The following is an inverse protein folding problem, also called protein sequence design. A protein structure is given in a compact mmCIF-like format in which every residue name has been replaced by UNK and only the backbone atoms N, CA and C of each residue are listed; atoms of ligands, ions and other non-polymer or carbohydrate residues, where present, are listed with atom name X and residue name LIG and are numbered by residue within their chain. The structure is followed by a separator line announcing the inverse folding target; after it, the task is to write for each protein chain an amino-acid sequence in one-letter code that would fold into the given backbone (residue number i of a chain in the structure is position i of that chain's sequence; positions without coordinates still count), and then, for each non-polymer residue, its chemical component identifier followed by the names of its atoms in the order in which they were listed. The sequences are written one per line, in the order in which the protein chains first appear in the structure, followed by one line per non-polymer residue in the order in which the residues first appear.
data_IF_383081953446
#
_entry.id   IF_383081953446
#
_cell.length_a   1.000
_cell.length_b   1.000
_cell.length_c   1.000
_cell.angle_alpha   90.00
_cell.angle_beta   90.00
_cell.angle_gamma   90.00
#
_symmetry.space_group_name_H-M   'P 1'
#
loop_
_entity.id
_entity.type
_entity.pdbx_description
1 polymer ?
#
# COMPACT_ATOMS: atom_id res chain seq x y z
N UNK A 1 -39.96 -29.45 -23.83
CA UNK A 1 -38.59 -29.88 -22.85
C UNK A 1 -39.15 -28.65 -21.85
N UNK A 2 -38.87 -28.56 -20.69
CA UNK A 2 -38.63 -27.34 -19.61
C UNK A 2 -37.54 -26.24 -19.82
N UNK A 3 -38.03 -25.19 -19.45
CA UNK A 3 -37.23 -24.69 -19.88
C UNK A 3 -35.82 -24.75 -18.77
N UNK A 4 -34.44 -24.15 -19.52
CA UNK A 4 -33.47 -24.29 -18.33
C UNK A 4 -33.67 -23.46 -17.55
N UNK A 5 -33.55 -23.57 -16.33
CA UNK A 5 -33.64 -22.78 -14.87
C UNK A 5 -31.96 -22.95 -14.38
N UNK A 6 -31.60 -21.53 -14.13
CA UNK A 6 -30.02 -21.18 -14.06
C UNK A 6 -29.88 -21.22 -12.68
N UNK A 7 -30.64 -21.07 -11.99
CA UNK A 7 -30.65 -20.95 -10.03
C UNK A 7 -29.62 -21.64 -9.50
N UNK A 8 -29.16 -22.99 -9.87
CA UNK A 8 -28.34 -24.16 -9.33
C UNK A 8 -27.12 -23.35 -9.66
N UNK A 9 -26.85 -23.01 -10.68
CA UNK A 9 -26.07 -22.43 -11.15
C UNK A 9 -25.01 -21.52 -10.67
N UNK A 10 -26.04 -20.56 -11.06
CA UNK A 10 -26.12 -19.22 -10.83
C UNK A 10 -25.60 -19.00 -8.79
N UNK A 11 -26.25 -20.00 -7.78
CA UNK A 11 -25.97 -20.28 -6.38
C UNK A 11 -24.44 -20.95 -6.08
N UNK A 12 -24.18 -21.71 -6.91
CA UNK A 12 -22.94 -22.75 -7.27
C UNK A 12 -21.65 -20.92 -7.43
N UNK A 13 -22.15 -20.66 -8.41
CA UNK A 13 -21.04 -19.92 -8.98
C UNK A 13 -21.10 -18.35 -7.78
N UNK A 14 -21.96 -18.31 -6.93
CA UNK A 14 -22.10 -17.21 -6.04
C UNK A 14 -21.42 -17.99 -5.03
N UNK A 15 -21.49 -19.26 -4.59
CA UNK A 15 -20.52 -19.74 -3.43
C UNK A 15 -19.26 -19.99 -3.67
N UNK A 16 -19.05 -20.03 -4.77
CA UNK A 16 -17.14 -19.83 -5.54
C UNK A 16 -16.18 -18.93 -5.18
N UNK A 17 -17.33 -17.72 -5.68
CA UNK A 17 -16.92 -16.26 -5.52
C UNK A 17 -16.73 -16.17 -3.80
N UNK A 18 -17.60 -15.82 -3.15
CA UNK A 18 -17.40 -15.96 -1.88
C UNK A 18 -16.48 -16.75 -1.45
N UNK A 19 -16.00 -18.30 -1.61
CA UNK A 19 -15.21 -18.63 -1.14
C UNK A 19 -13.93 -17.36 -1.43
N UNK A 20 -13.59 -17.36 -2.87
CA UNK A 20 -12.14 -16.33 -2.82
C UNK A 20 -12.25 -14.84 -2.48
N UNK A 21 -13.08 -14.79 -2.46
CA UNK A 21 -13.13 -13.45 -1.72
C UNK A 21 -12.99 -12.94 0.13
N UNK A 22 -13.36 -14.50 0.46
CA UNK A 22 -12.89 -14.88 1.50
C UNK A 22 -11.51 -14.82 1.75
N UNK A 23 -10.34 -15.57 0.81
CA UNK A 23 -8.90 -16.06 0.81
C UNK A 23 -8.82 -14.57 0.74
N UNK A 24 -9.14 -13.98 -0.04
CA UNK A 24 -8.26 -12.30 -0.30
C UNK A 24 -8.78 -11.42 0.62
N UNK A 25 -9.85 -11.80 1.55
CA UNK A 25 -10.03 -11.08 2.95
C UNK A 25 -9.04 -11.75 3.97
N UNK A 26 -8.99 -12.77 4.40
CA UNK A 26 -7.89 -13.56 5.01
C UNK A 26 -5.98 -12.64 4.25
N UNK A 27 -5.89 -12.71 3.40
CA UNK A 27 -4.80 -12.03 3.11
C UNK A 27 -4.23 -11.18 3.50
N UNK A 28 -5.49 -10.10 3.21
CA UNK A 28 -5.54 -8.11 4.01
C UNK A 28 -5.49 -8.46 5.42
N UNK A 29 -6.06 -8.86 5.74
CA UNK A 29 -5.96 -8.90 7.32
C UNK A 29 -4.86 -9.00 7.55
N UNK A 30 -4.11 -10.54 7.41
CA UNK A 30 -3.24 -10.78 7.86
C UNK A 30 -1.75 -9.98 7.25
N UNK A 31 -1.56 -8.95 6.20
CA UNK A 31 -1.30 -7.96 5.54
C UNK A 31 -1.38 -7.22 6.70
N UNK A 32 -2.83 -6.39 6.93
CA UNK A 32 -2.81 -5.27 7.82
C UNK A 32 -2.31 -5.28 9.20
N UNK A 33 -2.12 -6.60 9.49
CA UNK A 33 -1.56 -6.94 11.30
C UNK A 33 0.05 -6.68 11.10
N UNK A 34 0.67 -7.48 10.36
CA UNK A 34 1.92 -7.32 10.09
C UNK A 34 2.35 -6.19 9.30
N UNK A 35 1.83 -5.21 8.58
CA UNK A 35 1.70 -3.66 8.02
C UNK A 35 3.18 -3.18 8.55
N UNK A 36 4.39 -2.72 8.12
CA UNK A 36 5.45 -2.15 8.37
C UNK A 36 6.42 -2.81 9.59
N UNK A 37 5.88 -4.18 10.54
CA UNK A 37 6.23 -5.25 11.96
C UNK A 37 7.40 -5.01 11.69
N UNK A 38 8.08 -5.38 10.42
CA UNK A 38 9.89 -4.92 10.10
C UNK A 38 10.96 -4.00 10.92
N UNK A 39 9.64 -3.26 10.76
CA UNK A 39 10.60 -1.93 11.25
C UNK A 39 10.75 -1.79 13.06
N UNK A 40 9.97 -2.73 13.50
CA UNK A 40 10.66 -3.03 14.57
C UNK A 40 11.57 -4.53 15.29
N UNK A 41 12.17 -5.14 13.89
CA UNK A 41 13.29 -5.92 14.36
C UNK A 41 14.50 -5.28 14.23
N UNK A 42 15.42 -6.08 14.88
CA UNK A 42 17.02 -5.85 15.04
C UNK A 42 17.82 -5.17 13.38
N UNK A 43 17.13 -5.42 12.55
CA UNK A 43 17.91 -5.21 10.98
C UNK A 43 17.24 -3.38 10.91
N UNK A 44 16.59 -3.37 11.25
CA UNK A 44 15.68 -1.90 11.00
C UNK A 44 15.49 -0.73 11.90
N UNK A 45 15.28 -1.41 13.09
CA UNK A 45 14.60 -0.46 14.71
C UNK A 45 15.62 0.51 14.92
N UNK A 46 16.90 -0.05 15.27
CA UNK A 46 17.76 1.02 15.13
C UNK A 46 18.37 2.29 14.39
N UNK A 47 18.30 1.84 13.37
CA UNK A 47 18.39 3.33 12.37
C UNK A 47 16.52 3.91 12.02
N UNK A 48 15.97 3.39 11.97
CA UNK A 48 14.38 4.38 12.26
C UNK A 48 14.63 5.13 13.29
N UNK A 49 14.69 4.44 14.70
CA UNK A 49 15.01 5.44 15.55
C UNK A 49 15.73 6.32 16.11
N UNK A 50 17.02 6.29 15.09
CA UNK A 50 17.59 7.72 14.74
C UNK A 50 17.59 8.54 13.95
N UNK A 51 17.23 7.66 12.58
CA UNK A 51 16.83 9.11 11.38
C UNK A 51 15.06 9.65 11.47
N UNK A 52 14.31 8.55 11.92
CA UNK A 52 13.08 8.91 11.51
C UNK A 52 12.63 10.51 12.46
N UNK A 53 13.28 10.88 13.21
CA UNK A 53 12.68 12.17 13.73
C UNK A 53 14.22 13.04 13.31
N UNK A 54 15.02 13.14 12.98
CA UNK A 54 15.52 13.69 11.92
C UNK A 54 15.32 14.19 10.52
N UNK A 55 14.50 13.16 10.01
CA UNK A 55 13.78 13.11 8.24
C UNK A 55 12.79 13.98 8.69
N UNK A 56 11.74 14.19 9.69
CA UNK A 56 10.80 14.73 10.54
C UNK A 56 11.05 16.35 10.53
N UNK A 57 12.35 16.60 10.86
CA UNK A 57 12.98 17.58 11.61
C UNK A 57 13.52 18.56 10.25
N UNK A 58 13.86 17.93 9.03
CA UNK A 58 14.45 18.69 8.21
C UNK A 58 13.31 18.75 7.04
N UNK A 59 13.18 20.28 5.99
CA UNK A 59 12.78 19.87 5.11
C UNK A 59 12.56 19.22 3.91
N UNK A 60 11.93 18.22 3.24
CA UNK A 60 11.72 17.57 2.57
C UNK A 60 12.15 17.76 1.25
N UNK A 61 12.56 17.15 0.66
CA UNK A 61 13.79 17.21 -0.69
C UNK A 61 14.98 17.90 -0.17
N UNK A 62 15.49 18.38 1.37
CA UNK A 62 16.59 19.05 1.44
C UNK A 62 17.38 18.28 0.89
N UNK A 63 18.97 18.58 1.08
CA UNK A 63 20.00 18.18 0.78
C UNK A 63 20.19 17.11 2.64
N UNK A 64 20.07 17.56 3.06
CA UNK A 64 19.90 16.97 4.36
C UNK A 64 19.06 16.00 4.82
N UNK A 65 18.05 16.11 4.18
CA UNK A 65 16.90 15.36 4.41
C UNK A 65 17.35 14.20 3.25
N UNK A 66 18.05 14.05 1.89
CA UNK A 66 18.38 13.02 1.18
C UNK A 66 19.89 12.65 1.86
N UNK A 67 20.69 13.04 2.54
CA UNK A 67 21.52 12.41 3.13
C UNK A 67 21.23 11.46 4.49
N UNK A 68 20.22 11.76 5.01
CA UNK A 68 19.45 11.19 6.18
C UNK A 68 18.93 10.22 5.66
N UNK A 69 17.98 10.25 4.35
CA UNK A 69 17.47 8.91 3.89
C UNK A 69 18.68 7.82 3.47
N UNK A 70 19.93 8.22 2.68
CA UNK A 70 21.26 7.54 2.37
C UNK A 70 21.76 6.68 3.39
N UNK A 71 21.74 7.19 4.87
CA UNK A 71 22.02 6.74 6.05
C UNK A 71 21.01 5.45 6.43
N UNK A 72 19.95 5.90 6.37
CA UNK A 72 18.73 4.96 6.62
C UNK A 72 18.60 3.85 5.80
N UNK A 73 19.50 3.84 4.38
CA UNK A 73 19.61 3.08 3.53
C UNK A 73 19.68 1.30 3.84
N UNK A 74 19.75 1.29 4.73
CA UNK A 74 20.51 -0.34 5.12
C UNK A 74 19.23 -1.04 5.54
N UNK A 75 18.28 -0.22 6.69
CA UNK A 75 16.89 -0.40 6.96
C UNK A 75 16.01 -0.37 5.74
N UNK A 76 15.97 0.41 5.13
CA UNK A 76 15.18 0.39 3.68
C UNK A 76 15.15 -0.58 2.83
N UNK A 77 16.55 -1.38 2.70
CA UNK A 77 16.48 -2.17 1.76
C UNK A 77 16.13 -3.59 2.35
N UNK A 78 16.52 -3.73 3.78
CA UNK A 78 15.47 -4.86 4.32
C UNK A 78 14.14 -4.61 4.28
N UNK A 79 13.91 -3.41 4.70
CA UNK A 79 12.13 -3.15 5.07
C UNK A 79 11.90 -2.91 3.33
N UNK A 80 11.63 -2.86 1.86
CA UNK A 80 11.30 -3.22 0.70
C UNK A 80 11.81 -5.04 0.38
N UNK A 81 12.38 -5.59 0.87
CA UNK A 81 12.89 -6.46 0.45
C UNK A 81 12.05 -7.66 1.42
N UNK A 82 11.83 -7.41 2.54
CA UNK A 82 10.59 -8.35 3.09
C UNK A 82 8.75 -7.78 3.05
N UNK A 83 8.70 -6.15 3.11
CA UNK A 83 7.79 -5.85 2.68
C UNK A 83 7.24 -5.71 1.47
N UNK A 84 6.20 -6.31 0.98
CA UNK A 84 5.63 -6.40 -0.75
C UNK A 84 4.72 -5.55 -0.94
N UNK A 85 4.24 -3.99 -0.04
CA UNK A 85 3.37 -3.34 -0.35
C UNK A 85 4.24 -2.21 -0.93
N UNK A 86 5.46 -2.02 -1.05
CA UNK A 86 6.66 -1.21 -1.59
C UNK A 86 6.70 -1.62 -2.94
N UNK A 87 6.95 -1.03 -4.01
CA UNK A 87 6.58 -1.61 -5.22
C UNK A 87 9.05 -1.94 -5.82
N UNK A 88 9.45 -1.24 -4.85
CA UNK A 88 11.01 -1.31 -4.88
C UNK A 88 11.60 -2.86 -4.27
N UNK A 89 10.00 -3.85 -3.82
CA UNK A 89 10.17 -5.10 -3.61
C UNK A 89 10.31 -6.01 -4.46
N UNK A 90 9.57 -5.62 -5.84
CA UNK A 90 10.19 -6.01 -6.83
C UNK A 90 10.53 -5.76 -8.06
N UNK A 91 11.12 -6.77 -8.66
CA UNK A 91 12.20 -6.53 -9.99
C UNK A 91 11.83 -5.72 -11.03
N UNK A 92 9.99 -6.14 -11.39
CA UNK A 92 9.58 -5.43 -12.32
C UNK A 92 8.55 -4.48 -12.33
N UNK A 93 8.76 -3.79 -10.95
CA UNK A 93 7.89 -2.65 -10.26
C UNK A 93 6.66 -2.91 -9.92
N UNK A 94 5.69 -1.82 -9.95
CA UNK A 94 4.12 -2.23 -10.11
C UNK A 94 3.71 -3.49 -10.75
N UNK A 95 4.32 -3.70 -11.96
CA UNK A 95 3.95 -4.54 -12.68
C UNK A 95 4.07 -6.60 -11.77
N UNK A 96 5.29 -6.08 -10.39
CA UNK A 96 5.11 -7.57 -10.20
C UNK A 96 4.25 -7.25 -8.72
N UNK A 97 2.90 -6.95 -8.29
CA UNK A 97 2.42 -6.29 -7.60
C UNK A 97 0.74 -7.29 -7.66
N UNK A 98 0.30 -7.84 -7.17
CA UNK A 98 -0.98 -8.42 -6.51
C UNK A 98 -1.82 -7.54 -6.12
N UNK A 99 -3.30 -7.02 -6.42
CA UNK A 99 -3.93 -6.34 -5.77
C UNK A 99 -3.96 -6.53 -4.17
N UNK A 100 -4.00 -7.58 -3.18
CA UNK A 100 -3.74 -7.19 -2.14
C UNK A 100 -2.52 -6.12 -2.09
N UNK A 101 -1.45 -6.71 -2.40
CA UNK A 101 0.06 -5.72 -2.36
C UNK A 101 -0.46 -4.17 -2.82
N UNK A 102 -1.36 -4.06 -3.76
CA UNK A 102 -1.49 -2.53 -4.49
C UNK A 102 -2.75 -2.15 -3.18
N UNK A 103 -3.46 -2.75 -2.19
CA UNK A 103 -4.54 -2.48 -1.61
C UNK A 103 -4.12 -1.84 -0.16
N UNK A 104 -3.25 -2.62 -0.01
CA UNK A 104 -1.88 -2.34 1.50
C UNK A 104 -1.38 -1.33 1.19
N UNK A 105 -0.93 -0.80 0.06
CA UNK A 105 0.14 0.24 -0.83
C UNK A 105 -0.76 1.37 -0.52
N UNK A 106 -1.83 1.65 -0.90
CA UNK A 106 -2.67 2.88 -0.72
C UNK A 106 -3.05 3.12 0.52
N UNK A 107 -3.41 2.05 1.19
CA UNK A 107 -3.74 2.07 2.62
C UNK A 107 -2.84 2.74 3.52
N UNK A 108 -1.47 2.39 3.25
CA UNK A 108 -0.24 3.06 3.76
C UNK A 108 -0.44 4.81 3.22
N UNK A 109 -0.22 4.67 2.10
CA UNK A 109 -0.56 6.09 1.96
C UNK A 109 -1.68 7.27 2.45
N UNK A 110 -2.40 6.59 2.85
CA UNK A 110 -3.65 7.35 3.49
C UNK A 110 -3.09 7.26 4.75
N UNK A 111 -2.42 5.64 5.58
CA UNK A 111 -1.86 6.21 7.18
C UNK A 111 -0.80 7.63 7.05
N UNK A 112 -0.08 7.74 6.03
CA UNK A 112 0.94 8.47 5.68
C UNK A 112 0.68 10.05 5.60
N UNK A 113 -0.94 10.53 5.23
CA UNK A 113 -1.36 11.70 4.97
C UNK A 113 -1.58 12.69 6.60
N UNK A 114 -1.67 11.53 7.63
CA UNK A 114 -2.05 11.90 8.83
C UNK A 114 -0.81 12.61 9.25
N UNK A 115 0.21 12.56 9.04
CA UNK A 115 1.84 12.31 10.06
C UNK A 115 2.27 13.88 8.99
N UNK A 116 1.29 14.09 8.00
CA UNK A 116 2.06 15.73 7.54
C UNK A 116 0.83 16.41 7.71
N UNK A 117 1.23 17.81 7.57
CA UNK A 117 0.30 19.22 7.82
C UNK A 117 -0.44 19.25 6.41
N UNK A 118 -1.66 19.13 6.47
CA UNK A 118 -2.51 19.31 4.86
C UNK A 118 -2.48 17.95 4.15
N UNK A 119 -2.16 16.88 4.91
CA UNK A 119 -2.23 15.78 4.28
C UNK A 119 -3.14 15.20 3.17
N UNK A 120 -3.38 14.86 2.04
CA UNK A 120 -4.08 14.06 1.18
C UNK A 120 -3.75 13.06 0.05
N UNK A 121 -4.82 12.19 0.27
CA UNK A 121 -4.37 11.01 -0.26
C UNK A 121 -4.70 11.23 -1.61
N UNK A 122 -5.31 12.07 -2.76
CA UNK A 122 -5.54 12.16 -4.31
C UNK A 122 -3.76 12.81 -4.41
N UNK A 123 -3.59 14.11 -3.78
CA UNK A 123 -2.25 14.67 -4.01
C UNK A 123 -1.12 13.87 -3.85
N UNK A 124 -1.36 12.73 -2.64
CA UNK A 124 -0.49 11.07 -3.12
C UNK A 124 -0.34 10.58 -4.00
N UNK A 125 -1.39 9.79 -4.88
CA UNK A 125 -1.83 9.44 -5.54
C UNK A 125 -0.81 10.01 -6.94
N UNK A 126 -1.29 11.46 -7.18
CA UNK A 126 -0.50 12.10 -8.16
C UNK A 126 1.42 11.77 -8.08
N UNK A 127 1.71 12.54 -6.66
CA UNK A 127 2.82 12.38 -6.46
C UNK A 127 3.67 10.99 -6.85
N UNK A 128 3.01 9.72 -6.11
CA UNK A 128 3.79 7.98 -6.38
C UNK A 128 3.05 8.51 -7.96
N UNK A 129 2.50 8.50 -8.56
CA UNK A 129 2.20 8.06 -10.02
C UNK A 129 3.65 8.68 -11.04
N UNK A 130 4.17 9.73 -10.80
CA UNK A 130 5.06 10.23 -11.40
C UNK A 130 6.57 9.93 -11.06
N UNK A 131 6.55 9.14 -9.99
CA UNK A 131 7.69 8.73 -9.23
C UNK A 131 7.65 6.86 -9.22
N UNK A 132 6.63 6.25 -9.50
CA UNK A 132 6.83 5.01 -9.43
C UNK A 132 6.36 4.66 -10.83
N UNK A 133 5.57 5.83 -11.99
CA UNK A 133 5.57 4.89 -13.40
C UNK A 133 3.92 4.24 -13.53
N UNK A 134 2.51 4.53 -12.60
CA UNK A 134 2.16 4.42 -12.59
C UNK A 134 1.08 4.42 -14.05
N UNK A 135 0.36 3.47 -14.88
CA UNK A 135 -0.60 4.16 -16.07
C UNK A 135 -1.62 4.83 -15.54
N UNK A 136 -2.41 5.36 -16.34
CA UNK A 136 -3.28 6.35 -16.07
C UNK A 136 -4.68 5.84 -15.84
N UNK A 137 -4.72 4.18 -15.89
CA UNK A 137 -5.54 3.31 -15.72
C UNK A 137 -5.82 2.78 -14.09
N UNK A 138 -4.51 2.40 -13.84
CA UNK A 138 -4.08 1.60 -12.27
C UNK A 138 -4.66 3.24 -11.27
N UNK A 139 -3.79 4.57 -11.48
CA UNK A 139 -4.19 6.14 -11.63
C UNK A 139 -5.65 6.38 -10.57
N UNK A 140 -6.46 5.68 -12.25
CA UNK A 140 -8.42 6.21 -11.83
C UNK A 140 -8.38 4.95 -10.94
N UNK A 141 -8.42 3.96 -10.83
CA UNK A 141 -8.61 2.71 -9.82
C UNK A 141 -7.85 3.54 -8.61
N UNK A 142 -7.11 3.70 -7.96
CA UNK A 142 -6.49 4.28 -6.90
C UNK A 142 -7.40 5.38 -6.61
N UNK A 143 -7.60 6.73 -7.40
CA UNK A 143 -8.33 7.58 -6.96
C UNK A 143 -9.72 7.20 -6.74
N UNK A 144 -10.11 6.02 -7.28
CA UNK A 144 -11.91 5.93 -7.07
C UNK A 144 -12.10 5.07 -5.99
N UNK A 145 -10.88 4.39 -5.57
CA UNK A 145 -10.92 3.58 -4.57
C UNK A 145 -10.38 4.54 -2.79
N UNK A 146 -9.85 5.74 -3.43
CA UNK A 146 -9.93 6.66 -2.72
C UNK A 146 -10.97 7.47 -2.57
N UNK A 147 -11.57 8.42 -3.22
CA UNK A 147 -12.85 8.63 -2.99
C UNK A 147 -14.37 8.20 -2.57
N UNK A 148 -14.14 7.01 -2.74
CA UNK A 148 -15.28 6.20 -2.28
C UNK A 148 -15.17 5.33 -1.08
N UNK A 149 -13.87 5.80 -0.54
CA UNK A 149 -13.62 4.24 0.40
C UNK A 149 -13.03 4.83 1.92
N UNK A 150 -11.58 5.71 1.16
CA UNK A 150 -10.45 6.13 2.36
C UNK A 150 -10.74 7.41 2.65
N UNK A 151 -11.54 8.08 1.60
CA UNK A 151 -11.76 9.38 2.10
C UNK A 151 -13.05 9.48 2.46
N UNK A 152 -14.04 8.49 2.91
CA UNK A 152 -15.53 8.80 3.80
C UNK A 152 -14.60 9.30 5.02
N UNK A 153 -15.66 10.10 5.56
CA UNK A 153 -15.22 10.42 6.37
C UNK A 153 -15.35 9.86 7.99
N UNK A 154 -14.96 9.19 8.88
CA UNK A 154 -14.98 7.99 10.03
C UNK A 154 -16.15 8.28 10.81
N UNK A 155 -17.30 7.94 10.56
CA UNK A 155 -18.69 7.64 11.05
C UNK A 155 -18.26 7.67 12.80
#
# INVERSE_FOLDING_TARGET
MTPYDSTIDTLKHRELVVYYIHLIIDELMTRAELHDLSKLSPEEKPLFDEFTPKLKATPYGSPEYHENVARLGEALKHHYAVNRHHVEHFPDGVKGMNLVDLIEMICDWKASTYRQQGGNLLRSIDLNTDRLQHSDQLVTIFENTAKEILERNPQ
#
